data_IF_892865471910
#
_entry.id   IF_892865471910
#
_cell.length_a   1.000
_cell.length_b   1.000
_cell.length_c   1.000
_cell.angle_alpha   90.00
_cell.angle_beta   90.00
_cell.angle_gamma   90.00
#
_symmetry.space_group_name_H-M   'P 1'
#
loop_
_entity.id
_entity.type
_entity.pdbx_description
1 polymer ?
#
# COMPACT_ATOMS: atom_id res chain seq x y z
N UNK A 1 -0.25 7.80 -0.97
CA UNK A 1 -0.48 8.12 0.50
C UNK A 1 0.19 9.70 0.13
N UNK A 2 0.29 9.98 2.18
CA UNK A 2 0.53 8.97 2.76
C UNK A 2 -1.22 8.33 3.24
N UNK A 3 -0.97 7.28 3.72
CA UNK A 3 -2.25 6.57 4.44
C UNK A 3 -2.52 6.70 6.21
N UNK A 4 -1.78 7.56 6.82
CA UNK A 4 -1.58 7.63 8.09
C UNK A 4 -1.75 9.07 8.09
N UNK A 5 -2.25 9.72 9.40
CA UNK A 5 -1.80 11.26 9.33
C UNK A 5 -0.53 11.76 10.46
N UNK A 6 -0.02 12.53 9.85
CA UNK A 6 1.41 13.08 10.54
C UNK A 6 1.72 13.13 11.85
N UNK A 7 0.53 13.00 13.21
CA UNK A 7 0.52 13.14 14.36
C UNK A 7 -0.03 11.59 14.88
N UNK A 8 -0.51 10.45 13.92
CA UNK A 8 -0.55 9.32 14.31
C UNK A 8 -0.61 8.16 13.57
N UNK A 9 -0.28 7.25 13.90
CA UNK A 9 0.43 6.50 13.64
C UNK A 9 -0.63 5.03 13.27
N UNK A 10 -1.77 5.76 13.62
CA UNK A 10 -3.02 4.61 13.57
C UNK A 10 -3.90 4.13 12.48
N UNK A 11 -3.01 4.56 11.40
CA UNK A 11 -3.96 4.54 9.96
C UNK A 11 -5.64 4.47 9.57
N UNK A 12 -5.72 5.90 10.46
CA UNK A 12 -7.40 6.01 10.11
C UNK A 12 -7.43 6.00 8.81
N UNK A 13 -6.99 7.21 8.13
CA UNK A 13 -7.40 7.85 6.69
C UNK A 13 -7.59 6.10 5.94
N UNK A 14 -6.15 5.08 5.75
CA UNK A 14 -6.50 3.92 5.28
C UNK A 14 -7.76 3.18 5.70
N UNK A 15 -8.40 3.18 7.12
CA UNK A 15 -9.46 2.65 7.22
C UNK A 15 -10.90 3.15 6.74
N UNK A 16 -11.08 4.32 6.36
CA UNK A 16 -11.75 4.99 5.57
C UNK A 16 -11.24 4.74 4.24
N UNK A 17 -10.61 4.74 3.40
CA UNK A 17 -10.15 4.39 1.91
C UNK A 17 -10.82 3.27 1.98
N UNK A 18 -10.80 1.87 2.68
CA UNK A 18 -11.09 0.42 2.79
C UNK A 18 -12.36 0.66 2.53
N UNK A 19 -12.66 1.45 3.53
CA UNK A 19 -14.96 1.57 3.47
C UNK A 19 -15.33 2.27 2.21
N UNK A 20 -14.73 3.21 1.41
CA UNK A 20 -14.52 3.65 0.41
C UNK A 20 -14.86 2.65 -0.30
N UNK A 21 -13.17 1.74 -0.79
CA UNK A 21 -13.33 0.63 -1.82
C UNK A 21 -14.39 -0.33 -1.47
N UNK A 22 -15.04 -0.53 -0.54
CA UNK A 22 -16.08 -1.39 0.34
C UNK A 22 -17.45 -1.40 -0.75
N UNK A 23 -17.73 0.01 -0.08
CA UNK A 23 -18.93 0.75 -0.74
C UNK A 23 -19.41 0.67 -1.74
N UNK A 24 -18.43 1.27 -2.33
CA UNK A 24 -18.35 1.69 -4.06
C UNK A 24 -18.09 0.32 -5.17
N UNK A 25 -17.24 -0.33 -4.51
CA UNK A 25 -16.80 -1.79 -5.58
C UNK A 25 -16.56 -1.42 -6.58
N UNK A 26 -15.47 -0.23 -7.10
CA UNK A 26 -14.44 -0.21 -8.38
C UNK A 26 -13.61 -1.01 -8.92
N UNK A 27 -14.08 -1.30 -10.12
CA UNK A 27 -13.18 -2.69 -10.61
C UNK A 27 -11.74 -2.64 -10.41
N UNK A 28 -10.77 -1.21 -10.84
CA UNK A 28 -9.26 -1.37 -10.27
C UNK A 28 -9.65 -0.37 -9.31
N UNK A 29 -8.31 -0.21 -8.28
CA UNK A 29 -7.90 0.84 -7.44
C UNK A 29 -6.37 0.89 -7.72
N UNK A 30 -5.93 2.07 -8.14
CA UNK A 30 -4.54 2.37 -8.48
C UNK A 30 -4.21 2.49 -6.82
N UNK A 31 -3.29 2.41 -6.16
CA UNK A 31 -2.80 2.71 -4.90
C UNK A 31 -1.26 3.17 -4.82
N UNK A 32 -0.82 4.30 -4.74
CA UNK A 32 0.54 4.98 -4.56
C UNK A 32 0.77 5.26 -3.09
N UNK A 33 2.05 4.82 -3.07
CA UNK A 33 3.07 5.05 -2.23
C UNK A 33 2.49 6.76 -1.53
N UNK A 34 3.51 7.30 -0.67
CA UNK A 34 4.60 5.62 0.87
C UNK A 34 3.21 5.04 1.26
N UNK A 35 3.34 3.65 2.06
CA UNK A 35 2.69 3.32 2.57
C UNK A 35 3.10 3.38 3.67
N UNK A 36 4.17 3.47 3.93
CA UNK A 36 5.58 3.95 5.21
C UNK A 36 6.35 4.93 4.75
N UNK A 37 5.97 6.25 5.25
CA UNK A 37 6.45 7.07 4.62
C UNK A 37 7.55 7.54 5.53
N UNK A 38 8.77 7.66 4.77
CA UNK A 38 10.11 8.16 5.31
C UNK A 38 10.43 9.89 5.78
N UNK A 39 8.98 10.36 5.60
CA UNK A 39 8.87 11.74 6.21
C UNK A 39 8.38 11.85 7.47
N UNK A 40 7.60 10.64 7.77
CA UNK A 40 6.58 10.60 8.72
C UNK A 40 7.23 10.55 10.98
N UNK A 41 7.33 11.83 11.23
CA UNK A 41 7.73 11.56 12.33
C UNK A 41 8.20 10.47 12.98
N UNK A 42 7.62 9.59 13.65
CA UNK A 42 7.75 8.26 13.98
C UNK A 42 8.82 7.46 13.20
N UNK A 43 8.74 7.44 11.71
CA UNK A 43 9.75 7.22 11.09
C UNK A 43 11.21 7.14 11.21
N UNK A 44 11.41 8.58 11.16
CA UNK A 44 12.39 9.68 10.88
C UNK A 44 13.40 9.16 12.45
N UNK A 45 12.32 9.26 13.20
CA UNK A 45 12.81 9.03 14.37
C UNK A 45 12.98 7.87 15.09
N UNK A 46 12.79 6.75 14.64
CA UNK A 46 12.60 5.14 14.12
C UNK A 46 11.91 4.71 15.72
N UNK A 47 11.23 4.76 16.27
CA UNK A 47 9.56 5.03 16.52
C UNK A 47 8.63 4.02 16.71
N UNK A 48 8.80 3.27 15.46
CA UNK A 48 7.90 2.65 15.13
C UNK A 48 8.22 1.21 15.80
N UNK A 49 6.95 0.12 16.07
CA UNK A 49 7.01 -0.98 16.56
C UNK A 49 7.09 -2.30 15.57
N UNK A 50 8.05 -2.18 15.20
CA UNK A 50 8.92 -3.11 14.00
C UNK A 50 9.95 -2.64 13.08
N UNK A 51 10.34 -3.55 12.34
CA UNK A 51 10.85 -2.75 11.11
C UNK A 51 9.65 -2.29 10.11
N UNK A 52 10.58 -1.56 9.36
CA UNK A 52 9.42 -0.59 8.42
C UNK A 52 9.29 -1.48 6.99
N UNK A 53 9.49 -2.89 6.72
CA UNK A 53 9.20 -4.05 6.33
C UNK A 53 7.79 -4.69 7.01
N UNK A 54 7.86 -4.84 8.00
CA UNK A 54 6.77 -5.80 8.71
C UNK A 54 5.37 -4.69 8.82
N UNK A 55 6.08 -3.13 8.71
CA UNK A 55 4.59 -2.19 9.12
C UNK A 55 4.34 -2.08 7.25
N UNK A 56 4.62 -2.02 6.44
CA UNK A 56 4.49 -2.48 5.23
C UNK A 56 3.47 -3.66 4.84
N UNK A 57 4.06 -4.74 5.36
CA UNK A 57 3.36 -6.24 5.07
C UNK A 57 2.19 -5.76 5.79
N UNK A 58 1.65 -5.16 7.01
CA UNK A 58 0.33 -4.69 7.76
C UNK A 58 -0.23 -3.56 7.10
N UNK A 59 0.03 -3.06 6.68
CA UNK A 59 -0.85 -2.11 5.60
C UNK A 59 -1.45 -2.98 4.54
N UNK A 60 -0.54 -3.20 3.69
CA UNK A 60 -0.64 -4.41 2.72
C UNK A 60 -2.12 -5.48 3.06
N UNK A 61 -1.41 -6.24 3.59
CA UNK A 61 -2.50 -6.93 4.68
C UNK A 61 -4.05 -6.49 4.96
N UNK A 62 -3.88 -5.50 5.76
CA UNK A 62 -5.20 -4.63 5.83
C UNK A 62 -6.01 -4.41 4.44
N UNK A 63 -5.46 -3.50 3.61
CA UNK A 63 -5.80 -3.04 1.96
C UNK A 63 -6.34 -4.17 1.58
N UNK A 64 -5.79 -5.45 1.06
CA UNK A 64 -6.17 -6.77 0.77
C UNK A 64 -7.13 -6.93 1.45
N UNK A 65 -7.28 -7.44 2.94
CA UNK A 65 -8.44 -8.28 3.21
C UNK A 65 -9.49 -7.49 3.34
N UNK A 66 -9.39 -5.49 3.68
CA UNK A 66 -10.43 -5.02 3.97
C UNK A 66 -11.12 -4.68 2.83
N UNK A 67 -10.67 -5.15 1.82
CA UNK A 67 -11.26 -4.92 0.53
C UNK A 67 -11.82 -6.04 -0.62
N UNK A 68 -11.70 -7.26 0.38
CA UNK A 68 -11.68 -8.66 -0.62
C UNK A 68 -13.68 -8.85 -1.24
N UNK A 69 -14.15 -8.02 0.04
CA UNK A 69 -15.44 -8.04 -0.23
C UNK A 69 -15.97 -7.38 -1.77
N UNK A 70 -15.20 -6.46 -1.84
CA UNK A 70 -15.15 -5.08 -2.78
C UNK A 70 -14.67 -6.49 -4.23
N UNK A 71 -14.18 -7.09 -3.89
CA UNK A 71 -13.65 -8.16 -5.49
C UNK A 71 -12.68 -7.02 -6.71
N UNK A 72 -12.46 -6.09 -5.98
CA UNK A 72 -11.82 -4.80 -6.79
C UNK A 72 -9.75 -5.32 -7.07
N UNK A 73 -10.03 -4.95 -8.07
CA UNK A 73 -8.38 -5.29 -8.79
C UNK A 73 -7.89 -4.03 -7.92
N UNK A 74 -6.22 -4.21 -7.67
CA UNK A 74 -5.75 -3.75 -6.26
C UNK A 74 -4.17 -3.50 -6.75
N UNK A 75 -3.69 -2.19 -7.59
CA UNK A 75 -2.66 -2.24 -8.37
C UNK A 75 -1.30 -1.00 -7.28
N UNK A 76 -0.44 -2.34 -6.61
CA UNK A 76 0.49 -1.15 -5.57
C UNK A 76 1.53 -0.59 -6.59
N UNK A 77 1.58 0.74 -5.82
CA UNK A 77 2.70 1.69 -6.86
C UNK A 77 3.50 2.18 -6.31
N UNK A 78 4.78 1.44 -5.96
CA UNK A 78 6.25 2.13 -4.73
C UNK A 78 5.76 3.61 -5.16
N UNK A 79 6.91 4.19 -4.05
CA UNK A 79 7.08 6.05 -3.78
C UNK A 79 8.46 5.52 -3.14
N UNK A 80 9.50 6.91 -3.59
CA UNK A 80 10.53 7.23 -3.22
C UNK A 80 10.52 7.18 -1.76
N UNK A 81 9.88 7.73 -1.11
CA UNK A 81 8.81 7.76 0.02
C UNK A 81 8.79 6.32 1.01
N UNK A 82 8.52 5.46 0.15
CA UNK A 82 8.07 4.02 1.12
C UNK A 82 9.63 3.74 1.82
N UNK A 83 9.88 4.24 3.11
CA UNK A 83 10.98 3.57 3.41
C UNK A 83 11.54 2.16 4.00
N UNK A 84 11.10 1.11 3.45
CA UNK A 84 11.47 0.12 3.38
C UNK A 84 11.75 -0.37 1.94
N UNK A 85 11.24 0.41 0.99
CA UNK A 85 12.24 0.14 -0.58
C UNK A 85 13.09 0.86 -1.42
N UNK A 86 13.54 0.30 -2.43
CA UNK A 86 14.66 1.15 -2.98
C UNK A 86 14.43 2.79 -3.36
N UNK A 87 15.10 3.41 -3.14
CA UNK A 87 15.01 4.79 -2.96
C UNK A 87 16.03 5.72 -4.11
N UNK A 88 15.72 4.42 -5.00
CA UNK A 88 16.08 5.47 -6.50
C UNK A 88 15.37 5.19 -7.77
N UNK A 89 14.89 6.36 -8.53
CA UNK A 89 14.34 6.31 -9.42
C UNK A 89 14.97 5.40 -10.69
N UNK A 90 14.39 5.19 -11.51
CA UNK A 90 13.07 4.35 -11.44
C UNK A 90 12.93 3.34 -10.75
N UNK A 91 11.82 2.54 -9.71
CA UNK A 91 11.92 1.84 -8.31
C UNK A 91 10.99 0.58 -9.26
N UNK A 92 11.50 -0.19 -8.64
CA UNK A 92 11.02 -1.46 -8.83
C UNK A 92 9.58 -1.75 -8.42
N UNK A 93 9.00 -2.61 -8.89
CA UNK A 93 7.54 -3.21 -8.24
C UNK A 93 8.10 -3.33 -6.75
N UNK A 94 7.03 -3.50 -5.80
CA UNK A 94 7.69 -4.10 -4.46
C UNK A 94 7.89 -5.64 -4.51
N UNK A 95 8.48 -6.31 -3.42
CA UNK A 95 8.39 -7.68 -3.30
C UNK A 95 7.16 -8.20 -2.97
N UNK A 96 6.88 -9.41 -3.87
CA UNK A 96 5.59 -9.75 -3.63
C UNK A 96 5.38 -11.18 -2.49
N UNK A 97 4.44 -10.52 -1.62
CA UNK A 97 4.84 -11.34 -0.86
C UNK A 97 3.61 -12.58 -1.07
N UNK A 98 3.96 -13.64 -0.24
CA UNK A 98 3.24 -14.91 -0.56
C UNK A 98 1.70 -14.55 -0.01
N UNK A 99 1.05 -14.55 -0.99
CA UNK A 99 -0.50 -13.93 -1.26
C UNK A 99 -1.32 -15.43 -1.00
N UNK A 100 -2.66 -15.65 -0.28
CA UNK A 100 -3.70 -16.54 -0.59
C UNK A 100 -4.01 -16.89 -1.55
N UNK A 101 -4.06 -17.79 -2.34
CA UNK A 101 -5.03 -18.45 -3.72
C UNK A 101 -5.73 -17.53 -4.10
N UNK A 102 -6.96 -17.39 -3.15
CA UNK A 102 -7.83 -16.20 -3.69
C UNK A 102 -7.19 -14.96 -4.14
N UNK A 103 -6.58 -14.23 -3.28
CA UNK A 103 -5.77 -12.92 -3.53
C UNK A 103 -5.10 -12.52 -4.57
N UNK A 104 -4.02 -13.70 -4.78
CA UNK A 104 -3.19 -13.52 -6.36
C UNK A 104 -3.81 -12.77 -7.73
N UNK A 105 -5.34 -13.49 -8.11
CA UNK A 105 -5.53 -13.04 -9.26
C UNK A 105 -6.20 -11.19 -9.19
N UNK A 106 -6.31 -10.68 -7.84
CA UNK A 106 -6.93 -9.58 -7.80
C UNK A 106 -5.93 -8.54 -7.54
N UNK A 107 -4.20 -8.80 -6.80
CA UNK A 107 -3.71 -8.13 -6.55
C UNK A 107 -2.25 -7.75 -7.33
N UNK A 108 -1.86 -6.92 -7.74
CA UNK A 108 -1.24 -6.62 -8.89
C UNK A 108 0.55 -5.63 -8.48
N UNK A 109 1.47 -5.81 -8.35
CA UNK A 109 2.72 -5.15 -7.75
C UNK A 109 3.64 -4.32 -9.30
N UNK A 110 3.56 -3.23 -9.60
CA UNK A 110 3.86 -2.62 -10.77
C UNK A 110 5.21 -1.94 -10.15
N UNK A 111 6.21 -1.33 -11.23
CA UNK A 111 7.11 -0.63 -10.91
C UNK A 111 6.95 1.05 -10.72
N UNK A 112 7.47 2.16 -10.34
CA UNK A 112 7.39 4.08 -10.42
C UNK A 112 8.66 3.66 -11.24
N UNK A 113 8.03 4.22 -12.87
CA UNK A 113 6.89 4.87 -13.28
C UNK A 113 6.73 2.97 -13.84
N UNK A 114 5.21 2.97 -14.21
CA UNK A 114 4.83 2.32 -15.09
C UNK A 114 3.71 2.41 -15.37
N UNK A 115 3.67 2.27 -17.19
CA UNK A 115 2.49 2.17 -17.80
C UNK A 115 1.54 1.07 -18.46
N UNK A 116 0.53 1.62 -17.79
CA UNK A 116 -0.76 0.77 -17.33
C UNK A 116 -1.86 0.43 -18.38
N UNK A 117 -2.08 -0.82 -18.88
CA UNK A 117 -3.57 -0.46 -19.85
C UNK A 117 -4.59 -1.64 -19.02
N UNK A 118 -5.99 -0.50 -19.21
CA UNK A 118 -7.07 -1.02 -17.87
C UNK A 118 -8.25 -0.81 -19.42
N UNK A 119 -8.73 -1.79 -19.75
CA UNK A 119 -9.87 -1.56 -21.02
C UNK A 119 -10.92 -0.75 -20.36
#
# INVERSE_FOLDING_TARGET
GPYTTSDSGAYEPLSDLIAVIARHRPDVCILFGPFVDAKHEEVENCQLLGSFADVFKLCLKTIIEGTRSAGSHLVFVPSLRDAHHDYVYPQPPFPCPELPKDDKPRVHFVSDPCTLDID
#
